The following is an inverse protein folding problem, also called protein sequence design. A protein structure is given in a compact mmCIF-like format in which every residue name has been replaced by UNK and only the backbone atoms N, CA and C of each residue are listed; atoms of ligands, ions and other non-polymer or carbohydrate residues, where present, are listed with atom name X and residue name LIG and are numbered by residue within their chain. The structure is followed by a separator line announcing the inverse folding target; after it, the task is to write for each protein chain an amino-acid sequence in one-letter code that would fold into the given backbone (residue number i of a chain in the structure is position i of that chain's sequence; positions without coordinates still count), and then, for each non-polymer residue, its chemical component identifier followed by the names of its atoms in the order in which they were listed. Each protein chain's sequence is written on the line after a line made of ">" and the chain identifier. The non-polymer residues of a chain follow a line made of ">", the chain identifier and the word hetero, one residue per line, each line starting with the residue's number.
data_IF_294427285552
#
_entry.id   IF_294427285552
#
_cell.length_a   1.000
_cell.length_b   1.000
_cell.length_c   1.000
_cell.angle_alpha   90.00
_cell.angle_beta   90.00
_cell.angle_gamma   90.00
#
_symmetry.space_group_name_H-M   'P 1'
#
loop_
_entity.id
_entity.type
_entity.pdbx_description
1 polymer ?
#
# COMPACT_ATOMS: atom_id res chain seq x y z
N UNK A 1 4.63 -16.59 14.34
CA UNK A 1 4.21 -15.82 12.89
C UNK A 1 5.76 -15.08 12.80
N UNK A 2 6.77 -15.13 13.55
CA UNK A 2 7.83 -14.30 12.80
C UNK A 2 8.44 -14.40 11.27
N UNK A 3 8.11 -16.18 11.24
CA UNK A 3 9.06 -16.20 9.88
C UNK A 3 8.45 -15.79 8.70
N UNK A 4 6.94 -15.88 8.80
CA UNK A 4 5.78 -15.51 7.77
C UNK A 4 5.65 -14.57 7.44
N UNK A 5 6.08 -13.12 8.50
CA UNK A 5 6.26 -11.43 8.42
C UNK A 5 7.70 -11.29 8.17
N UNK A 6 8.43 -12.03 7.55
CA UNK A 6 9.39 -11.24 6.93
C UNK A 6 10.79 -10.93 8.20
N UNK A 7 10.21 -12.20 9.44
CA UNK A 7 11.44 -11.43 10.59
C UNK A 7 10.91 -10.05 11.29
N UNK A 8 10.07 -9.34 10.60
CA UNK A 8 9.77 -8.27 11.36
C UNK A 8 9.04 -7.84 12.65
N UNK A 9 9.49 -6.93 13.51
CA UNK A 9 9.06 -6.73 14.45
C UNK A 9 8.55 -5.17 14.52
N UNK A 10 8.24 -4.48 13.81
CA UNK A 10 7.70 -3.20 13.18
C UNK A 10 6.16 -3.59 13.23
N UNK A 11 5.09 -2.66 14.28
CA UNK A 11 3.93 -2.97 14.60
C UNK A 11 3.15 -2.54 13.05
N UNK A 12 3.49 -1.71 12.44
CA UNK A 12 3.02 -1.38 10.96
C UNK A 12 2.83 -2.45 10.22
N UNK A 13 4.01 -2.74 10.26
CA UNK A 13 4.34 -3.70 9.55
C UNK A 13 3.70 -5.44 9.73
N UNK A 14 3.37 -5.95 10.88
CA UNK A 14 2.60 -6.50 11.68
C UNK A 14 1.35 -6.51 11.19
N UNK A 15 0.68 -5.69 11.59
CA UNK A 15 -0.68 -4.66 11.13
C UNK A 15 -0.85 -5.12 9.26
N UNK A 16 -0.35 -4.41 9.12
CA UNK A 16 -0.66 -4.67 7.26
C UNK A 16 -0.25 -6.75 7.22
N UNK A 17 0.40 -7.42 7.40
CA UNK A 17 0.66 -9.03 7.45
C UNK A 17 -0.35 -9.87 7.70
N UNK A 18 -1.14 -8.83 8.72
CA UNK A 18 -2.25 -10.16 9.06
C UNK A 18 -3.57 -9.25 8.89
N UNK A 19 -3.43 -8.34 8.35
CA UNK A 19 -5.17 -8.43 7.76
C UNK A 19 -5.39 -7.40 6.77
N UNK A 20 -4.55 -7.57 6.36
CA UNK A 20 -3.96 -6.89 4.41
C UNK A 20 -3.59 -8.28 3.55
N UNK A 21 -2.47 -8.85 3.66
CA UNK A 21 -1.54 -9.26 3.36
C UNK A 21 -1.91 -10.82 2.70
N UNK A 22 -2.03 -11.13 1.63
CA UNK A 22 -2.52 -12.47 1.34
C UNK A 22 -4.26 -12.55 1.59
N UNK A 23 -5.03 -11.57 2.32
CA UNK A 23 -6.31 -11.42 2.06
C UNK A 23 -6.80 -10.84 0.41
N UNK A 24 -8.25 -12.21 0.69
CA UNK A 24 -9.03 -11.65 -0.36
C UNK A 24 -9.58 -10.26 -0.59
N UNK A 25 -8.61 -9.61 -1.53
CA UNK A 25 -9.47 -8.43 -1.90
C UNK A 25 -10.47 -7.82 -3.20
N UNK A 26 -11.33 -7.64 -3.35
CA UNK A 26 -12.69 -7.72 -4.35
C UNK A 26 -12.75 -6.22 -4.99
N UNK A 27 -12.62 -4.87 -3.94
CA UNK A 27 -12.80 -3.85 -4.13
C UNK A 27 -12.02 -3.34 -5.48
N UNK A 28 -12.46 -3.13 -6.31
CA UNK A 28 -11.57 -2.38 -8.03
C UNK A 28 -10.24 -1.42 -7.42
N UNK A 29 -11.17 -0.32 -7.01
CA UNK A 29 -10.53 0.55 -6.20
C UNK A 29 -9.42 0.63 -5.13
N UNK A 30 -9.64 0.09 -4.51
CA UNK A 30 -8.62 -0.76 -2.81
C UNK A 30 -7.29 -1.68 -3.46
N UNK A 31 -8.16 -2.38 -5.17
CA UNK A 31 -7.16 -2.82 -5.66
C UNK A 31 -6.34 -2.28 -6.50
N UNK A 32 -6.70 -1.27 -7.05
CA UNK A 32 -6.00 0.02 -7.88
C UNK A 32 -4.51 0.43 -6.97
N UNK A 33 -5.23 0.82 -5.87
CA UNK A 33 -4.68 1.69 -4.79
C UNK A 33 -3.25 0.55 -4.30
N UNK A 34 -3.81 -0.87 -4.31
CA UNK A 34 -2.94 -1.71 -3.38
C UNK A 34 -2.40 -1.85 -4.42
N UNK A 35 -2.02 -1.64 -6.06
CA UNK A 35 -1.19 -2.05 -7.10
C UNK A 35 -0.19 -0.67 -7.33
N UNK A 36 -1.20 0.35 -6.99
CA UNK A 36 -0.47 1.70 -7.26
C UNK A 36 1.25 1.69 -6.50
N UNK A 37 0.35 1.39 -4.99
CA UNK A 37 1.80 1.21 -4.17
C UNK A 37 2.56 0.53 -4.06
N UNK A 38 2.25 -0.66 -4.80
CA UNK A 38 3.49 -1.89 -5.10
C UNK A 38 4.48 -0.98 -6.18
N UNK A 39 3.84 -0.13 -7.02
CA UNK A 39 4.51 0.41 -8.13
C UNK A 39 5.51 1.31 -7.81
N UNK A 40 5.20 2.12 -6.32
CA UNK A 40 6.13 2.73 -5.56
C UNK A 40 6.98 2.32 -5.09
N UNK A 41 7.61 0.74 -5.03
CA UNK A 41 8.35 -0.25 -3.60
C UNK A 41 9.67 -0.43 -4.22
N UNK A 42 10.31 0.02 -6.15
CA UNK A 42 11.50 -0.27 -6.56
C UNK A 42 12.36 0.34 -6.11
N UNK A 43 13.68 -0.23 -5.53
CA UNK A 43 14.58 0.17 -4.57
C UNK A 43 14.23 0.36 -3.61
N UNK A 44 13.21 0.57 -2.63
CA UNK A 44 13.27 0.74 -1.48
C UNK A 44 12.36 -0.61 -0.61
N UNK A 45 12.38 -0.19 0.87
CA UNK A 45 11.81 -1.34 1.61
C UNK A 45 10.15 -0.71 1.54
N UNK A 46 9.18 -2.08 1.56
CA UNK A 46 7.76 -2.31 1.82
C UNK A 46 7.26 -1.38 2.98
N UNK A 47 8.15 -1.49 4.11
CA UNK A 47 7.63 -0.83 5.12
C UNK A 47 8.11 1.16 4.73
N UNK A 48 8.92 1.46 4.00
CA UNK A 48 9.04 2.84 3.74
C UNK A 48 7.81 2.98 2.73
N UNK A 49 7.33 2.24 2.01
CA UNK A 49 5.71 2.90 1.78
C UNK A 49 4.77 2.88 2.48
N UNK A 50 4.44 1.28 3.47
CA UNK A 50 3.56 1.84 3.72
C UNK A 50 3.61 2.55 5.27
N UNK A 51 4.61 3.09 6.03
CA UNK A 51 4.62 4.86 6.32
C UNK A 51 4.37 5.45 5.98
N UNK A 52 4.83 5.68 4.29
CA UNK A 52 3.87 6.71 3.54
C UNK A 52 2.48 6.41 2.73
N UNK A 53 1.84 5.48 3.19
CA UNK A 53 0.32 5.32 2.60
C UNK A 53 -0.23 6.77 3.17
N UNK A 54 -0.61 7.53 3.82
CA UNK A 54 -1.44 8.34 4.42
C UNK A 54 -1.46 9.14 3.24
N UNK A 55 0.40 9.60 3.15
CA UNK A 55 0.70 10.83 2.33
C UNK A 55 0.57 10.60 0.62
N UNK A 56 0.69 9.00 0.54
CA UNK A 56 -0.04 9.05 -0.92
C UNK A 56 -1.79 8.95 -1.16
N UNK A 57 -2.37 9.07 -0.10
CA UNK A 57 -3.31 9.01 -0.33
C UNK A 57 -4.25 10.57 -0.45
N UNK A 58 -3.32 11.33 0.48
CA UNK A 58 -3.43 13.10 0.19
C UNK A 58 -2.80 12.74 -0.83
N UNK A 59 -1.93 12.40 -1.50
CA UNK A 59 -1.20 13.45 -2.52
C UNK A 59 -2.25 12.69 -4.16
N UNK A 60 -2.81 11.51 -3.91
CA UNK A 60 -3.46 10.98 -5.08
C UNK A 60 -5.02 11.27 -4.76
N UNK A 61 -5.72 11.83 -4.20
CA UNK A 61 -6.84 11.97 -4.17
C UNK A 61 -7.06 10.39 -3.46
N UNK A 62 -6.99 10.12 -2.67
CA UNK A 62 -6.92 8.57 -2.38
C UNK A 62 -7.00 7.55 -2.83
N UNK A 63 -6.27 7.68 -3.83
CA UNK A 63 -6.46 6.47 -5.31
C UNK A 63 -7.60 6.59 -5.97
N UNK A 64 -8.37 7.62 -5.98
CA UNK A 64 -9.69 7.73 -7.19
C UNK A 64 -9.33 7.63 -8.20
N UNK A 65 -9.98 6.63 -8.91
CA UNK A 65 -8.53 6.79 -10.52
C UNK A 65 -9.29 7.59 -11.19
N UNK A 66 -10.87 7.78 -11.42
CA UNK A 66 -11.18 8.97 -12.45
C UNK A 66 -9.89 10.36 -12.27
N UNK A 67 -10.13 10.70 -10.94
CA UNK A 67 -9.32 12.19 -10.21
C UNK A 67 -7.58 11.98 -10.51
N UNK A 68 -7.46 10.57 -10.07
CA UNK A 68 -6.02 10.30 -10.45
C UNK A 68 -5.35 10.72 -12.03
N UNK A 69 -6.19 9.81 -12.53
CA UNK A 69 -6.24 9.90 -14.71
C UNK A 69 -6.41 11.39 -14.70
N UNK A 70 -6.54 12.43 -14.17
CA UNK A 70 -7.05 13.90 -14.59
C UNK A 70 -6.02 15.01 -13.94
N UNK A 71 -4.84 14.38 -13.39
CA UNK A 71 -3.41 14.92 -12.69
C UNK A 71 -3.01 15.73 -14.10
N UNK A 72 -2.35 17.09 -14.15
CA UNK A 72 -1.35 17.33 -14.09
C UNK A 72 -0.41 17.53 -14.19
N UNK A 73 0.80 17.81 -14.79
CA UNK A 73 2.12 18.85 -14.68
C UNK A 73 2.28 20.08 -14.37
#
# INVERSE_FOLDING_TARGET
>A
MNECAFGTKDPVYIDYHDHVWGQPLYDSKALFKLLALESQHAGLSWLTILKKKEAYEEAFYDFEPEKVAQMTA
#
